data_IF_735163524333
#
_entry.id   IF_735163524333
#
_cell.length_a   1.000
_cell.length_b   1.000
_cell.length_c   1.000
_cell.angle_alpha   90.00
_cell.angle_beta   90.00
_cell.angle_gamma   90.00
#
_symmetry.space_group_name_H-M   'P 1'
#
loop_
_entity.id
_entity.type
_entity.pdbx_description
1 polymer ?
#
# COMPACT_ATOMS: atom_id res chain seq x y z
N UNK A 1 2.09 17.79 15.28
CA UNK A 1 1.96 16.21 15.32
C UNK A 1 1.91 15.79 13.43
N UNK A 2 2.62 14.64 13.46
CA UNK A 2 2.97 14.17 12.16
C UNK A 2 1.52 13.06 11.97
N UNK A 3 1.22 13.10 10.37
CA UNK A 3 -0.05 12.60 10.50
C UNK A 3 0.48 11.10 9.52
N UNK A 4 0.73 9.99 10.07
CA UNK A 4 0.75 8.92 9.01
C UNK A 4 -0.62 8.04 8.98
N UNK A 5 -0.68 7.06 7.47
CA UNK A 5 -1.41 5.74 7.07
C UNK A 5 -0.88 4.80 8.08
N UNK A 6 -2.26 3.98 8.55
CA UNK A 6 -1.79 2.62 9.50
C UNK A 6 -2.64 1.62 8.82
N UNK A 7 -1.77 0.71 8.13
CA UNK A 7 -2.79 -0.49 7.82
C UNK A 7 -1.79 -1.82 8.39
N UNK A 8 -2.94 -2.71 9.02
CA UNK A 8 -2.65 -3.49 9.93
C UNK A 8 -2.26 -4.60 9.26
N UNK A 9 -1.16 -5.63 10.16
CA UNK A 9 -0.28 -6.52 9.45
C UNK A 9 -0.62 -7.58 10.57
N UNK A 10 -1.02 -8.63 9.68
CA UNK A 10 -1.23 -9.84 11.20
C UNK A 10 0.36 -10.29 11.69
N UNK A 11 0.20 -10.33 12.81
CA UNK A 11 0.94 -11.00 14.22
C UNK A 11 1.77 -11.93 13.60
N UNK A 12 1.52 -12.89 12.74
CA UNK A 12 2.42 -13.93 12.15
C UNK A 12 2.84 -13.55 11.35
N UNK A 13 2.20 -12.49 9.81
CA UNK A 13 3.46 -12.00 9.16
C UNK A 13 4.43 -11.66 9.63
N UNK A 14 4.08 -10.47 11.02
CA UNK A 14 4.98 -9.77 11.33
C UNK A 14 6.02 -10.37 12.01
N UNK A 15 5.87 -11.68 12.82
CA UNK A 15 6.82 -12.20 13.62
C UNK A 15 7.71 -13.47 12.53
N UNK A 16 7.15 -13.63 11.29
CA UNK A 16 7.86 -14.05 10.29
C UNK A 16 8.61 -13.20 10.05
N UNK A 17 9.08 -11.66 9.32
CA UNK A 17 9.18 -10.69 9.23
C UNK A 17 10.78 -10.41 10.25
N UNK A 18 10.11 -10.60 11.39
CA UNK A 18 11.12 -9.69 12.71
C UNK A 18 12.07 -11.09 12.82
N UNK A 19 11.68 -12.39 12.35
CA UNK A 19 12.53 -13.62 12.92
C UNK A 19 13.30 -13.64 11.40
N UNK A 20 13.12 -13.51 10.17
CA UNK A 20 14.06 -13.31 9.16
C UNK A 20 15.20 -11.97 9.01
N UNK A 21 14.81 -10.61 9.74
CA UNK A 21 15.57 -9.86 10.08
C UNK A 21 16.40 -10.42 10.77
N UNK A 22 16.19 -10.81 11.52
CA UNK A 22 17.24 -11.00 13.17
C UNK A 22 18.16 -12.04 12.82
N UNK A 23 18.01 -13.04 11.60
CA UNK A 23 18.69 -14.13 11.36
C UNK A 23 19.93 -13.28 9.91
N UNK A 24 19.36 -12.57 9.04
CA UNK A 24 19.88 -11.34 8.23
C UNK A 24 20.89 -10.72 8.91
N UNK A 25 20.41 -9.77 9.98
CA UNK A 25 21.50 -9.11 11.01
C UNK A 25 22.44 -9.59 11.64
N UNK A 26 22.45 -11.06 12.23
CA UNK A 26 23.19 -12.17 12.56
C UNK A 26 24.23 -12.56 11.35
N UNK A 27 23.85 -12.23 10.52
CA UNK A 27 24.75 -12.51 9.61
C UNK A 27 24.88 -14.40 9.20
N UNK A 28 23.47 -14.70 8.81
CA UNK A 28 23.20 -16.20 9.09
C UNK A 28 23.56 -16.63 7.16
N UNK A 29 24.32 -17.52 7.67
CA UNK A 29 24.86 -18.67 5.95
C UNK A 29 23.91 -19.07 5.62
N UNK A 30 22.91 -19.12 5.61
CA UNK A 30 21.66 -19.76 4.54
C UNK A 30 20.81 -18.89 4.23
N UNK A 31 20.14 -18.89 3.20
CA UNK A 31 19.06 -17.67 2.06
C UNK A 31 18.01 -17.42 3.17
N UNK A 32 18.09 -16.21 3.00
CA UNK A 32 16.38 -15.96 3.38
C UNK A 32 16.12 -15.79 2.30
N UNK A 33 16.23 -15.61 1.05
CA UNK A 33 15.59 -14.40 0.12
C UNK A 33 14.15 -15.19 -0.19
N UNK A 34 14.15 -16.72 -0.22
CA UNK A 34 12.79 -17.54 -0.53
C UNK A 34 11.64 -17.20 0.62
N UNK A 35 12.04 -17.39 1.94
CA UNK A 35 11.12 -17.01 3.18
C UNK A 35 11.46 -15.68 3.16
N UNK A 36 12.28 -14.81 3.30
CA UNK A 36 11.21 -13.03 2.95
C UNK A 36 10.70 -12.97 1.99
N UNK A 37 11.04 -12.87 0.17
CA UNK A 37 10.14 -12.92 -0.30
C UNK A 37 8.22 -13.70 -0.33
N UNK A 38 8.12 -14.59 0.68
CA UNK A 38 7.18 -14.93 1.16
C UNK A 38 6.24 -14.11 1.84
N UNK A 39 7.66 -13.74 3.02
CA UNK A 39 6.75 -12.52 3.86
C UNK A 39 6.14 -11.40 3.13
N UNK A 40 7.09 -10.73 2.27
CA UNK A 40 6.64 -9.47 1.98
C UNK A 40 5.53 -9.56 0.74
N UNK A 41 5.47 -10.85 -0.10
CA UNK A 41 4.31 -11.39 -1.12
C UNK A 41 2.90 -11.19 0.19
N UNK A 42 2.28 -11.71 1.52
CA UNK A 42 1.60 -11.72 2.45
C UNK A 42 1.16 -10.48 3.30
N UNK A 43 2.42 -9.57 3.41
CA UNK A 43 2.16 -7.95 4.23
C UNK A 43 2.01 -7.64 2.41
N UNK A 44 1.66 -7.48 1.02
CA UNK A 44 1.47 -7.19 0.18
C UNK A 44 0.45 -7.15 -0.09
N UNK A 45 -0.16 -8.20 -0.31
CA UNK A 45 -1.57 -8.68 0.19
C UNK A 45 -2.63 -8.10 1.18
N UNK A 46 -2.48 -8.15 2.15
CA UNK A 46 -2.72 -7.72 3.28
C UNK A 46 -2.77 -6.40 2.96
N UNK A 47 -1.49 -5.41 3.19
CA UNK A 47 -2.26 -4.10 2.29
C UNK A 47 -3.08 -3.81 1.42
N UNK A 48 -2.86 -4.19 0.50
CA UNK A 48 -4.27 -4.45 -0.95
C UNK A 48 -5.22 -4.85 -0.32
N UNK A 49 -5.74 -5.69 -0.12
CA UNK A 49 -6.77 -6.17 0.80
C UNK A 49 -7.46 -5.29 1.03
N UNK A 50 -6.87 -4.48 2.44
CA UNK A 50 -7.10 -3.45 3.14
C UNK A 50 -7.56 -2.41 2.71
N UNK A 51 -6.98 -1.71 1.33
CA UNK A 51 -7.50 -0.48 1.02
C UNK A 51 -8.23 -0.54 -0.08
N UNK A 52 -8.79 -1.87 -0.83
CA UNK A 52 -9.64 -2.10 -1.83
C UNK A 52 -11.00 -2.67 -0.98
N UNK A 53 -10.50 -3.23 0.27
CA UNK A 53 -11.82 -3.90 0.77
C UNK A 53 -13.28 -2.98 0.88
N UNK A 54 -13.56 -1.62 0.74
CA UNK A 54 -14.92 -1.05 0.67
C UNK A 54 -15.33 -0.61 -0.73
N UNK A 55 -14.29 -0.99 -1.63
CA UNK A 55 -14.52 -1.24 -3.49
C UNK A 55 -14.79 -2.77 -3.57
N UNK A 56 -14.96 -3.49 -2.90
CA UNK A 56 -15.46 -4.44 -2.87
C UNK A 56 -16.73 -5.27 -2.07
N UNK A 57 -16.83 -4.33 -1.08
CA UNK A 57 -17.97 -4.25 -0.15
C UNK A 57 -18.99 -3.65 -0.65
N UNK A 58 -18.92 -2.79 -1.29
CA UNK A 58 -20.20 -1.60 -1.95
C UNK A 58 -20.16 -2.27 -3.44
N UNK A 59 -19.33 -2.74 -4.04
CA UNK A 59 -19.71 -3.66 -6.03
C UNK A 59 -20.75 -5.00 -5.12
N UNK A 60 -21.08 -5.13 -4.17
CA UNK A 60 -21.62 -6.24 -4.46
C UNK A 60 -23.13 -5.67 -3.91
N UNK A 61 -23.74 -4.35 -3.67
CA UNK A 61 -25.04 -3.79 -3.58
C UNK A 61 -25.23 -2.92 -5.74
N UNK A 62 -24.05 -2.81 -6.07
CA UNK A 62 -24.09 -2.01 -7.55
C UNK A 62 -23.61 -2.62 -8.55
N UNK A 63 -22.59 -3.46 -8.87
CA UNK A 63 -21.89 -4.17 -10.29
C UNK A 63 -22.76 -6.06 -10.08
N UNK A 64 -23.53 -5.89 -11.32
CA UNK A 64 -23.79 -7.51 -11.43
C UNK A 64 -22.84 -8.30 -12.29
N UNK A 65 -21.45 -7.28 -12.08
CA UNK A 65 -20.05 -8.13 -12.78
C UNK A 65 -19.07 -8.07 -11.70
N UNK A 66 -18.84 -9.21 -10.84
CA UNK A 66 -17.89 -9.40 -10.21
C UNK A 66 -16.35 -9.16 -11.09
N UNK A 67 -15.95 -8.38 -11.40
CA UNK A 67 -14.61 -7.56 -12.66
C UNK A 67 -14.23 -7.32 -11.80
N UNK A 68 -14.43 -6.65 -10.95
CA UNK A 68 -13.00 -5.55 -9.85
C UNK A 68 -12.46 -6.65 -8.96
N UNK A 69 -13.58 -7.61 -8.46
CA UNK A 69 -13.04 -8.60 -7.53
C UNK A 69 -12.03 -9.46 -8.48
N UNK A 70 -12.32 -10.01 -9.29
CA UNK A 70 -11.37 -10.93 -9.91
C UNK A 70 -10.63 -10.19 -10.75
N UNK A 71 -9.95 -8.87 -10.87
CA UNK A 71 -9.01 -8.46 -11.01
C UNK A 71 -8.10 -8.05 -10.05
N UNK A 72 -8.60 -7.90 -8.71
CA UNK A 72 -7.92 -7.67 -7.15
C UNK A 72 -7.08 -8.89 -7.49
N UNK A 73 -7.95 -10.04 -7.35
CA UNK A 73 -7.38 -11.67 -7.43
C UNK A 73 -6.34 -11.77 -7.90
N UNK A 74 -6.64 -11.39 -9.38
CA UNK A 74 -5.37 -11.16 -10.28
C UNK A 74 -3.90 -10.64 -9.95
N UNK A 75 -4.49 -9.80 -9.27
CA UNK A 75 -2.93 -8.74 -9.11
C UNK A 75 -2.30 -9.49 -7.35
N UNK A 76 -3.19 -9.89 -6.99
CA UNK A 76 -2.43 -11.05 -5.32
C UNK A 76 -2.13 -12.35 -5.96
N UNK A 77 -2.70 -12.52 -6.64
CA UNK A 77 -2.02 -14.14 -7.42
C UNK A 77 -0.89 -13.91 -8.09
N UNK A 78 -0.99 -12.55 -8.91
CA UNK A 78 0.91 -12.12 -9.92
C UNK A 78 1.77 -11.63 -8.13
N UNK A 79 1.07 -10.97 -7.42
CA UNK A 79 2.25 -10.52 -6.25
C UNK A 79 3.00 -11.79 -5.52
N UNK A 80 1.87 -12.88 -5.00
CA UNK A 80 1.80 -14.37 -4.54
C UNK A 80 2.91 -15.18 -5.90
N UNK A 81 2.65 -14.92 -6.84
CA UNK A 81 3.69 -15.59 -7.80
C UNK A 81 5.00 -15.14 -7.72
N UNK A 82 5.31 -13.42 -7.86
CA UNK A 82 6.34 -13.15 -8.62
C UNK A 82 6.83 -12.44 -7.37
N UNK A 83 6.80 -11.91 -6.52
CA UNK A 83 7.24 -11.58 -5.20
C UNK A 83 8.73 -12.19 -4.94
N UNK A 84 7.88 -13.40 -4.37
CA UNK A 84 9.11 -14.70 -4.22
C UNK A 84 10.09 -14.68 -4.70
N UNK A 85 9.43 -14.99 -6.02
CA UNK A 85 10.69 -15.24 -7.32
C UNK A 85 11.57 -14.31 -7.07
N UNK A 86 11.09 -12.95 -7.33
CA UNK A 86 12.12 -11.49 -7.45
C UNK A 86 13.38 -11.40 -6.35
N UNK A 87 12.63 -11.74 -5.08
CA UNK A 87 13.61 -11.55 -3.75
C UNK A 87 14.66 -12.81 -4.24
N UNK A 88 14.30 -13.59 -4.58
CA UNK A 88 14.96 -15.20 -4.27
C UNK A 88 16.83 -14.82 -5.41
N UNK A 89 16.14 -14.30 -5.91
CA UNK A 89 17.87 -13.71 -6.85
C UNK A 89 19.26 -13.12 -6.01
N UNK A 90 18.60 -12.36 -4.48
CA UNK A 90 19.04 -11.20 -3.84
C UNK A 90 20.42 -12.58 -2.86
N UNK A 91 21.26 -12.04 -2.55
CA UNK A 91 22.12 -12.56 -0.96
C UNK A 91 21.68 -11.77 -0.34
N UNK A 92 22.08 -12.41 1.36
CA UNK A 92 21.56 -11.70 2.71
C UNK A 92 22.01 -10.28 2.59
N UNK A 93 23.47 -9.81 2.35
CA UNK A 93 23.68 -8.72 2.42
C UNK A 93 23.07 -7.94 1.33
N UNK A 94 22.63 -8.34 0.26
CA UNK A 94 21.18 -6.96 0.01
C UNK A 94 20.02 -6.78 -0.07
N UNK A 95 19.67 -7.84 0.88
CA UNK A 95 18.60 -7.60 1.60
C UNK A 95 18.35 -7.02 3.32
N UNK A 96 19.84 -6.81 3.70
CA UNK A 96 19.58 -6.22 4.66
C UNK A 96 19.28 -4.95 5.06
N UNK A 97 19.86 -3.86 3.80
CA UNK A 97 19.11 -2.59 3.76
C UNK A 97 18.00 -2.51 3.40
N UNK A 98 17.20 -3.64 2.83
CA UNK A 98 15.30 -3.89 2.35
C UNK A 98 14.95 -3.92 3.71
N UNK A 99 15.51 -4.71 4.75
CA UNK A 99 14.85 -5.72 5.82
C UNK A 99 14.83 -4.24 7.32
N UNK A 100 16.00 -3.16 6.81
CA UNK A 100 16.09 -2.21 7.91
C UNK A 100 15.33 -1.48 7.63
N UNK A 101 14.89 -1.35 6.47
CA UNK A 101 13.77 0.14 5.84
C UNK A 101 12.86 -0.55 6.26
N UNK A 102 11.99 -1.12 5.52
CA UNK A 102 10.80 -2.01 6.27
C UNK A 102 10.49 -1.89 7.61
N UNK A 103 11.26 -2.36 8.78
CA UNK A 103 11.17 -2.41 10.15
C UNK A 103 11.36 -1.27 10.63
N UNK A 104 11.11 -0.01 10.03
CA UNK A 104 10.51 1.56 9.97
C UNK A 104 9.05 1.91 10.02
N UNK A 105 8.99 1.23 8.83
CA UNK A 105 7.75 1.11 8.39
C UNK A 105 6.66 0.67 9.70
N UNK A 106 7.21 -0.60 10.60
CA UNK A 106 6.26 -1.21 11.11
C UNK A 106 6.41 -0.74 12.33
N UNK A 107 5.19 -0.40 13.13
CA UNK A 107 5.23 0.19 14.57
C UNK A 107 3.85 -1.17 15.02
N UNK A 108 4.37 -1.27 16.50
CA UNK A 108 3.33 -1.64 17.63
C UNK A 108 2.72 -0.55 18.24
N UNK A 109 1.13 -1.57 18.05
CA UNK A 109 0.25 -0.07 19.08
C UNK A 109 -0.75 -0.93 19.67
N UNK A 110 -1.06 -0.86 20.69
CA UNK A 110 -2.59 -1.73 21.27
C UNK A 110 -2.39 -3.38 20.89
N UNK A 111 -1.45 -3.79 21.48
CA UNK A 111 -0.90 -5.20 20.80
C UNK A 111 -1.31 -5.25 19.26
N UNK A 112 -1.13 -4.75 18.26
CA UNK A 112 -1.02 -4.87 16.94
C UNK A 112 -0.06 -4.32 16.15
N UNK A 113 -0.05 -5.13 15.33
CA UNK A 113 1.22 -4.56 14.26
C UNK A 113 0.44 -3.60 12.92
N UNK A 114 1.16 -2.52 12.81
CA UNK A 114 0.80 -1.45 11.73
C UNK A 114 2.05 -1.64 10.94
N UNK A 115 1.99 -1.30 9.34
CA UNK A 115 2.68 -1.10 8.58
C UNK A 115 1.95 0.44 7.95
N UNK A 116 3.29 1.20 8.05
CA UNK A 116 2.87 3.07 8.27
C UNK A 116 3.58 3.85 7.65
N UNK A 117 3.30 4.86 6.60
CA UNK A 117 3.74 5.91 6.44
C UNK A 117 3.46 7.33 6.54
N UNK A 118 4.26 8.14 6.22
CA UNK A 118 3.60 9.35 6.58
C UNK A 118 3.08 10.13 5.50
N UNK A 119 2.22 10.99 5.79
CA UNK A 119 1.77 12.26 5.09
C UNK A 119 2.01 13.31 5.39
N UNK A 120 2.31 14.05 4.09
CA UNK A 120 2.10 16.44 4.90
C UNK A 120 1.31 16.10 5.25
N UNK A 121 1.33 16.98 6.61
CA UNK A 121 0.67 17.27 7.43
C UNK A 121 -0.47 18.09 6.48
N UNK A 122 0.02 19.13 5.05
CA UNK A 122 -1.08 20.17 4.58
C UNK A 122 -1.67 19.26 3.66
N UNK A 123 -1.47 17.65 3.40
CA UNK A 123 -2.33 16.93 2.57
C UNK A 123 -2.98 15.93 3.37
N UNK A 124 -2.53 16.05 4.36
CA UNK A 124 -4.04 15.48 5.44
C UNK A 124 -5.09 16.41 5.90
N UNK A 125 -4.62 17.93 6.65
CA UNK A 125 -5.79 18.61 6.62
C UNK A 125 -6.26 19.04 5.25
N UNK A 126 -5.73 18.81 4.08
CA UNK A 126 -7.04 18.97 2.49
C UNK A 126 -8.15 17.53 2.62
N UNK A 127 -7.68 16.53 2.98
CA UNK A 127 -8.37 14.96 2.47
C UNK A 127 -9.24 15.29 3.89
N UNK A 128 -9.24 15.30 5.39
CA UNK A 128 -10.15 16.08 6.17
C UNK A 128 -11.20 17.50 5.95
N UNK A 129 -11.10 18.10 5.43
CA UNK A 129 -11.80 19.03 4.94
C UNK A 129 -12.61 19.02 3.52
N UNK A 130 -11.98 18.58 2.46
CA UNK A 130 -12.51 17.72 1.59
C UNK A 130 -13.72 16.95 1.90
N UNK A 131 -13.42 16.11 2.57
CA UNK A 131 -14.44 14.95 3.37
C UNK A 131 -15.63 15.49 4.06
N UNK A 132 -15.31 16.34 4.88
CA UNK A 132 -16.26 17.27 5.25
C UNK A 132 -17.58 17.65 4.52
N UNK A 133 -16.42 18.51 3.71
CA UNK A 133 -17.24 19.12 2.28
C UNK A 133 -18.25 17.71 1.79
N UNK A 134 -17.86 16.85 1.21
CA UNK A 134 -18.52 15.58 0.66
C UNK A 134 -19.51 14.94 1.67
N UNK A 135 -19.55 15.09 2.91
CA UNK A 135 -20.71 14.27 3.92
C UNK A 135 -21.80 15.63 3.61
N UNK A 136 -21.27 16.82 3.76
CA UNK A 136 -22.24 18.38 3.76
C UNK A 136 -23.25 18.23 1.96
N UNK A 137 -23.00 17.81 1.75
CA UNK A 137 -23.84 17.38 0.62
C UNK A 137 -22.57 17.93 -0.75
N UNK A 138 -21.63 18.41 -0.84
CA UNK A 138 -20.90 19.09 -1.87
C UNK A 138 -20.31 18.04 -3.17
N UNK A 139 -21.09 17.86 -4.16
CA UNK A 139 -21.06 17.39 -5.17
C UNK A 139 -20.28 17.13 -6.17
N UNK A 140 -19.62 18.61 -6.05
CA UNK A 140 -18.30 19.61 -7.13
C UNK A 140 -17.04 19.15 -6.30
N UNK A 141 -17.30 18.51 -5.05
CA UNK A 141 -15.81 18.35 -4.05
C UNK A 141 -15.35 16.39 -4.46
N UNK A 142 -16.04 15.90 -4.95
CA UNK A 142 -16.16 14.56 -5.14
C UNK A 142 -15.00 14.35 -5.90
N UNK A 143 -14.53 14.89 -7.54
CA UNK A 143 -12.99 15.21 -7.91
C UNK A 143 -12.04 15.71 -7.22
N UNK A 144 -12.08 16.44 -6.47
CA UNK A 144 -10.89 16.92 -5.30
C UNK A 144 -10.60 16.16 -4.63
N UNK A 145 -11.59 15.21 -4.04
CA UNK A 145 -11.49 14.10 -2.53
C UNK A 145 -10.59 13.13 -3.01
N UNK A 146 -11.07 12.45 -4.51
CA UNK A 146 -10.31 11.38 -4.76
C UNK A 146 -9.12 11.53 -5.54
N UNK A 147 -8.74 13.01 -6.07
CA UNK A 147 -7.38 13.57 -6.40
C UNK A 147 -6.21 13.42 -5.33
N UNK A 148 -7.17 14.52 -3.97
CA UNK A 148 -6.18 13.74 -2.88
C UNK A 148 -6.16 13.10 -2.36
N UNK A 149 -6.64 12.19 -2.64
CA UNK A 149 -6.67 10.44 -2.26
C UNK A 149 -5.76 9.85 -2.76
N UNK A 150 -5.51 9.92 -4.04
CA UNK A 150 -4.36 9.47 -5.34
C UNK A 150 -3.26 10.04 -4.87
N UNK A 151 -3.05 11.42 -4.25
CA UNK A 151 -1.64 11.85 -3.37
C UNK A 151 -1.54 11.31 -2.56
N UNK A 152 -2.28 10.76 -1.63
CA UNK A 152 -1.71 9.79 -0.39
C UNK A 152 -1.82 8.39 -0.50
N UNK A 153 -2.16 7.75 -2.05
CA UNK A 153 -1.70 6.58 -2.48
C UNK A 153 -0.18 6.73 -3.34
N UNK A 154 -0.25 7.78 -3.34
CA UNK A 154 1.12 7.80 -3.92
C UNK A 154 2.62 8.07 -3.16
N UNK A 155 1.73 9.00 -1.72
CA UNK A 155 2.47 8.31 -0.37
C UNK A 155 3.32 7.47 -0.18
N UNK A 156 2.38 6.71 -0.32
CA UNK A 156 2.10 4.73 0.28
C UNK A 156 3.02 4.23 -0.86
N UNK A 157 2.53 4.71 -2.33
CA UNK A 157 3.71 3.78 -3.24
C UNK A 157 5.10 4.28 -2.96
N UNK A 158 5.59 5.16 -2.92
CA UNK A 158 6.77 6.37 -2.94
C UNK A 158 7.21 5.48 -1.21
N UNK A 159 6.74 5.47 -0.65
CA UNK A 159 7.22 4.41 0.99
C UNK A 159 7.24 3.08 1.06
N UNK A 160 6.20 2.63 0.30
CA UNK A 160 6.44 1.30 0.27
C UNK A 160 6.88 0.33 -0.89
N UNK A 161 7.02 0.72 -2.11
CA UNK A 161 7.59 0.31 -2.96
C UNK A 161 8.63 0.96 -3.66
N UNK A 162 8.27 2.35 -3.69
CA UNK A 162 9.73 3.41 -4.52
C UNK A 162 11.51 2.88 -3.45
N UNK A 163 10.73 3.34 -2.34
CA UNK A 163 12.07 3.35 -1.81
C UNK A 163 12.47 1.80 -1.39
N UNK A 164 11.95 0.50 -0.90
CA UNK A 164 12.13 -0.59 -0.79
C UNK A 164 12.68 -0.98 -1.93
N UNK A 165 13.09 -0.89 -3.36
CA UNK A 165 13.31 -1.15 -4.74
C UNK A 165 14.43 -0.59 -4.55
N UNK A 166 14.53 0.84 -4.19
CA UNK A 166 16.01 1.62 -3.91
C UNK A 166 17.15 0.64 -3.26
N UNK A 167 17.05 0.61 -2.38
CA UNK A 167 17.67 -0.52 -1.06
C UNK A 167 17.61 -1.95 -1.77
N UNK A 168 17.09 -2.58 -2.84
CA UNK A 168 17.74 -3.61 -3.32
C UNK A 168 18.60 -3.26 -4.63
N UNK A 169 19.46 -1.80 -5.10
CA UNK A 169 20.04 -1.67 -5.67
C UNK A 169 20.28 -2.75 -6.94
N UNK A 170 18.95 -2.88 -7.90
CA UNK A 170 18.78 -3.55 -8.51
C UNK A 170 20.26 -2.68 -9.99
N UNK A 171 20.67 -3.56 -10.90
CA UNK A 171 21.24 -3.39 -12.01
C UNK A 171 20.43 -2.14 -12.88
N UNK A 172 21.30 -1.44 -13.61
CA UNK A 172 20.63 -0.13 -14.39
C UNK A 172 19.16 -0.23 -15.15
N UNK A 173 19.52 -1.57 -16.00
CA UNK A 173 18.38 -2.44 -17.01
C UNK A 173 17.19 -2.57 -16.31
N UNK A 174 17.83 -3.47 -15.20
CA UNK A 174 16.38 -4.14 -14.33
C UNK A 174 15.93 -3.16 -13.29
N UNK A 175 16.50 -1.64 -13.11
CA UNK A 175 16.11 -0.71 -12.57
C UNK A 175 15.39 0.25 -13.47
N UNK A 176 15.98 0.38 -14.84
CA UNK A 176 14.81 1.87 -15.09
C UNK A 176 13.60 0.79 -16.24
N UNK A 177 13.52 -0.65 -16.00
CA UNK A 177 12.11 -1.15 -16.34
C UNK A 177 11.62 -1.48 -15.42
N UNK A 178 11.63 -1.76 -13.72
CA UNK A 178 10.62 -1.47 -12.84
C UNK A 178 10.34 -0.23 -12.63
N UNK A 179 11.34 0.66 -12.99
CA UNK A 179 10.59 2.14 -13.11
C UNK A 179 9.64 2.86 -14.26
N UNK A 180 10.17 2.06 -15.07
CA UNK A 180 8.81 2.30 -16.04
C UNK A 180 7.21 1.13 -15.66
N UNK A 181 7.53 0.29 -15.42
CA UNK A 181 6.30 -0.56 -14.84
C UNK A 181 5.98 0.48 -14.10
N UNK A 182 6.62 0.35 -12.69
CA UNK A 182 5.27 1.07 -11.78
C UNK A 182 4.86 2.63 -11.52
N UNK A 183 5.48 3.58 -12.48
CA UNK A 183 4.73 4.72 -13.41
C UNK A 183 3.58 4.49 -14.18
N UNK A 184 4.01 3.35 -14.96
CA UNK A 184 2.83 3.09 -15.68
C UNK A 184 1.50 2.86 -15.16
N UNK A 185 2.00 1.83 -14.42
CA UNK A 185 0.71 0.80 -13.20
C UNK A 185 -0.17 2.12 -12.37
N UNK A 186 0.85 2.90 -11.14
CA UNK A 186 0.70 4.05 -10.91
C UNK A 186 -0.53 4.90 -11.63
N UNK A 187 0.29 5.22 -12.85
CA UNK A 187 -0.64 6.29 -13.70
C UNK A 187 -2.11 5.36 -13.95
N UNK A 188 -2.01 4.53 -14.39
CA UNK A 188 -3.36 3.70 -14.57
C UNK A 188 -4.20 3.51 -13.60
N UNK A 189 -3.74 3.22 -12.47
CA UNK A 189 -4.70 3.51 -11.49
C UNK A 189 -5.02 4.87 -10.59
N UNK A 190 -4.48 6.00 -10.83
CA UNK A 190 -4.33 7.28 -10.98
C UNK A 190 -5.78 7.63 -11.62
N UNK A 191 -5.40 7.59 -13.15
CA UNK A 191 -6.40 7.67 -13.90
C UNK A 191 -7.72 7.22 -13.79
N UNK A 192 -7.68 5.95 -12.77
CA UNK A 192 -9.41 5.02 -12.74
C UNK A 192 -10.13 5.66 -11.55
N UNK A 193 -9.28 6.12 -10.71
CA UNK A 193 -9.66 6.62 -9.42
C UNK A 193 -10.32 7.94 -9.96
N UNK A 194 -9.90 9.14 -10.58
CA UNK A 194 -9.65 10.11 -11.27
C UNK A 194 -11.32 10.37 -12.43
N UNK A 195 -11.10 9.26 -12.73
CA UNK A 195 -12.52 8.58 -13.41
C UNK A 195 -13.67 8.06 -12.91
N UNK A 196 -13.33 7.43 -11.66
CA UNK A 196 -14.44 7.22 -10.81
C UNK A 196 -15.51 7.89 -10.15
N UNK A 197 -15.01 9.45 -10.10
CA UNK A 197 -15.66 10.37 -9.93
C UNK A 197 -16.39 10.81 -10.81
N UNK A 198 -16.34 10.46 -11.92
CA UNK A 198 -17.49 10.99 -12.97
C UNK A 198 -18.74 9.84 -12.94
N UNK A 199 -18.64 8.94 -12.04
CA UNK A 199 -19.29 7.52 -12.44
C UNK A 199 -19.96 7.10 -10.84
N UNK A 200 -19.51 7.34 -9.61
CA UNK A 200 -20.01 7.74 -8.71
C UNK A 200 -20.86 8.52 -8.40
N UNK A 201 -21.55 8.25 -7.18
CA UNK A 201 -22.54 9.75 -6.43
C UNK A 201 -21.50 10.21 -5.35
N UNK A 202 -22.18 11.12 -4.86
CA UNK A 202 -21.73 11.90 -3.58
C UNK A 202 -21.78 10.75 -2.73
N UNK A 203 -22.46 9.85 -2.60
CA UNK A 203 -22.81 8.99 -1.13
C UNK A 203 -21.51 8.49 -1.42
N UNK A 204 -21.57 7.50 -2.46
CA UNK A 204 -20.28 6.51 -2.35
C UNK A 204 -18.85 6.74 -2.42
N UNK A 205 -18.77 8.52 -2.95
CA UNK A 205 -17.72 9.01 -2.62
C UNK A 205 -17.83 9.31 -1.22
N UNK A 206 -18.66 9.85 -0.55
CA UNK A 206 -18.18 9.72 0.77
C UNK A 206 -17.91 8.88 1.68
N UNK A 207 -18.08 7.88 1.27
CA UNK A 207 -17.86 6.33 1.74
C UNK A 207 -16.88 6.19 1.87
N UNK A 208 -16.44 6.33 0.66
CA UNK A 208 -14.63 5.73 -0.04
C UNK A 208 -13.62 6.60 0.80
N UNK A 209 -14.13 7.75 1.24
CA UNK A 209 -13.13 9.14 1.33
C UNK A 209 -12.98 9.05 2.97
N UNK A 210 -14.03 8.46 3.40
CA UNK A 210 -14.23 8.26 5.03
C UNK A 210 -13.50 6.78 5.47
N UNK A 211 -13.51 5.97 4.71
CA UNK A 211 -13.42 4.80 4.77
C UNK A 211 -11.45 4.56 4.82
N UNK A 212 -11.19 5.60 3.84
CA UNK A 212 -9.55 5.52 3.60
C UNK A 212 -9.04 6.32 5.17
N UNK A 213 -9.49 7.72 5.38
CA UNK A 213 -9.77 8.16 6.46
C UNK A 213 -9.12 7.31 7.41
N UNK A 214 -9.72 6.20 7.88
CA UNK A 214 -9.49 5.61 9.26
C UNK A 214 -7.98 4.90 9.19
N UNK A 215 -7.44 4.78 8.18
CA UNK A 215 -6.42 5.03 8.04
C UNK A 215 -5.47 5.51 8.60
N UNK A 216 -5.88 7.05 8.21
CA UNK A 216 -5.07 8.43 8.76
C UNK A 216 -5.01 8.51 10.59
N UNK A 217 -3.85 8.77 10.86
CA UNK A 217 -3.42 8.87 12.39
C UNK A 217 -2.47 9.80 12.52
N UNK A 218 -3.09 10.55 13.54
CA UNK A 218 -1.48 11.07 13.92
C UNK A 218 -0.37 10.27 14.82
N UNK A 219 0.49 10.33 14.53
CA UNK A 219 1.54 9.12 15.13
C UNK A 219 1.81 10.10 16.38
N UNK A 220 1.98 8.94 17.25
CA UNK A 220 2.05 9.43 18.92
C UNK A 220 3.92 9.94 18.88
#
# INVERSE_FOLDING_TARGET
>A
MNTAVFLNIHADTYARFAHIRTQLLQGSKESQANALGSVLSEIACEVIEQVFMVLLQENQQYSQTGESEKVIQQILEAIRKYMPWSISFFGNDRLIPLVEYLSKTLQLEDEQVYMTYPVEQHLAQKVIASSQKLAGGDHREISNALKLLTEVIDAGVTHLIREPKKCLKFNFVVDKTLNGVINMTTHLGYKRLEKLGTQIDQQVAATYVDYFLKFMRHQA
#
